data_IF_867194422224
#
_entry.id   IF_867194422224
#
_cell.length_a   1.000
_cell.length_b   1.000
_cell.length_c   1.000
_cell.angle_alpha   90.00
_cell.angle_beta   90.00
_cell.angle_gamma   90.00
#
_symmetry.space_group_name_H-M   'P 1'
#
loop_
_entity.id
_entity.type
_entity.pdbx_description
1 polymer ?
#
# COMPACT_ATOMS: atom_id res chain seq x y z
N UNK A 1 8.47 9.70 35.16
CA UNK A 1 9.00 10.13 33.45
C UNK A 1 8.68 9.29 32.64
N UNK A 2 7.83 10.37 31.66
CA UNK A 2 7.62 10.00 30.25
C UNK A 2 8.48 9.73 29.32
N UNK A 3 8.75 8.41 29.28
CA UNK A 3 10.02 8.03 27.75
C UNK A 3 9.76 8.95 26.31
N UNK A 4 10.66 9.77 25.84
CA UNK A 4 10.03 10.04 24.67
C UNK A 4 9.86 9.15 23.57
N UNK A 5 10.68 8.05 23.81
CA UNK A 5 10.73 6.98 22.62
C UNK A 5 9.62 6.83 22.54
N UNK A 6 7.98 6.50 23.86
CA UNK A 6 6.92 5.74 23.39
C UNK A 6 6.13 7.05 22.76
N UNK A 7 6.46 8.39 23.02
CA UNK A 7 5.40 9.30 22.36
C UNK A 7 5.73 9.03 20.94
N UNK A 8 7.51 9.40 20.41
CA UNK A 8 7.05 9.35 18.97
C UNK A 8 6.93 7.88 18.45
N UNK A 9 6.85 6.84 19.17
CA UNK A 9 6.25 5.28 18.75
C UNK A 9 4.47 5.23 18.11
N UNK A 10 4.05 6.08 19.16
CA UNK A 10 2.42 6.02 19.13
C UNK A 10 2.31 7.17 17.90
N UNK A 11 3.09 8.45 17.55
CA UNK A 11 3.00 8.80 16.34
C UNK A 11 3.45 8.25 15.05
N UNK A 12 4.34 7.43 15.11
CA UNK A 12 4.68 7.27 14.20
C UNK A 12 3.54 5.82 13.41
N UNK A 13 3.03 4.87 14.61
CA UNK A 13 1.63 4.01 14.94
C UNK A 13 0.82 5.14 13.55
N UNK A 14 0.06 6.25 14.32
CA UNK A 14 -0.99 6.61 13.89
C UNK A 14 -0.40 7.28 12.49
N UNK A 15 0.85 7.81 12.21
CA UNK A 15 1.15 8.26 10.79
C UNK A 15 0.75 6.80 9.46
N UNK A 16 1.28 5.92 10.49
CA UNK A 16 1.03 4.55 9.36
C UNK A 16 -0.23 4.38 8.50
N UNK A 17 -1.15 4.44 9.71
CA UNK A 17 -2.53 4.47 9.86
C UNK A 17 -3.28 5.23 9.11
N UNK A 18 -2.61 6.39 8.94
CA UNK A 18 -3.60 7.64 8.14
C UNK A 18 -2.62 7.91 6.62
N UNK A 19 -1.39 7.10 6.79
CA UNK A 19 -1.28 7.10 5.37
C UNK A 19 -1.21 5.94 4.46
N UNK A 20 -2.27 4.84 5.58
CA UNK A 20 -2.84 3.97 4.47
C UNK A 20 -3.92 4.01 4.04
N UNK A 21 -4.61 4.82 4.79
CA UNK A 21 -6.24 5.41 4.06
C UNK A 21 -6.09 6.86 3.23
N UNK A 22 -5.10 7.21 2.86
CA UNK A 22 -5.12 8.09 2.13
C UNK A 22 -3.69 8.21 1.18
N UNK A 23 -4.22 8.61 0.01
CA UNK A 23 -2.94 8.52 -1.48
C UNK A 23 -2.67 10.06 -1.15
N UNK A 24 -1.07 10.41 -0.76
CA UNK A 24 -0.64 11.46 -0.89
C UNK A 24 0.09 11.83 -2.26
N UNK A 25 0.86 12.99 -2.49
CA UNK A 25 1.07 13.12 -3.18
C UNK A 25 3.07 13.10 -3.32
N UNK A 26 3.51 12.49 -4.52
CA UNK A 26 4.82 12.17 -4.30
C UNK A 26 5.73 13.09 -3.31
N UNK A 27 5.21 14.30 -3.15
CA UNK A 27 6.10 15.53 -2.87
C UNK A 27 6.45 15.40 -1.16
N UNK A 28 5.33 13.93 -0.58
CA UNK A 28 5.86 14.22 0.89
C UNK A 28 7.28 13.85 1.92
N UNK A 29 7.98 12.91 0.75
CA UNK A 29 9.25 13.09 0.80
C UNK A 29 10.66 14.19 1.13
N UNK A 30 9.94 15.23 0.66
CA UNK A 30 10.31 16.37 0.60
C UNK A 30 10.37 17.37 1.90
N UNK A 31 9.00 17.06 2.43
CA UNK A 31 8.63 17.53 3.28
C UNK A 31 9.20 16.89 4.57
N UNK A 32 8.96 15.41 4.77
CA UNK A 32 9.56 14.34 5.66
C UNK A 32 11.68 15.03 5.77
N UNK A 33 11.89 15.28 4.46
CA UNK A 33 13.69 15.76 4.65
C UNK A 33 13.67 16.95 5.06
N UNK A 34 12.89 17.81 5.30
CA UNK A 34 13.24 19.22 5.55
C UNK A 34 12.96 19.38 7.10
N UNK A 35 11.95 18.26 7.74
CA UNK A 35 11.12 18.65 9.05
C UNK A 35 12.44 17.58 9.86
N UNK A 36 13.23 16.69 9.24
CA UNK A 36 14.27 15.84 9.68
C UNK A 36 15.55 16.72 9.90
N UNK A 37 16.00 17.79 8.88
CA UNK A 37 16.81 18.48 9.04
C UNK A 37 16.97 19.38 10.50
N UNK A 38 15.28 20.11 10.16
CA UNK A 38 14.95 20.94 11.17
C UNK A 38 15.15 20.37 12.77
N UNK A 39 15.25 19.53 13.19
CA UNK A 39 14.71 18.40 14.11
C UNK A 39 16.68 18.25 14.23
N UNK A 40 16.97 18.31 13.46
CA UNK A 40 18.46 17.22 13.93
C UNK A 40 18.98 19.06 14.04
N UNK A 41 18.75 20.12 13.60
CA UNK A 41 19.31 21.46 13.97
C UNK A 41 18.91 22.23 15.14
N UNK A 42 17.63 21.79 15.55
CA UNK A 42 17.27 22.56 16.78
C UNK A 42 17.90 21.78 18.45
N UNK A 43 18.13 20.94 18.40
CA UNK A 43 19.14 20.82 19.62
C UNK A 43 20.69 21.21 19.79
N UNK A 44 21.28 21.70 18.66
CA UNK A 44 21.94 22.20 18.94
C UNK A 44 22.20 23.66 19.50
N UNK A 45 21.04 24.47 19.57
CA UNK A 45 20.61 25.70 19.81
C UNK A 45 19.81 25.69 21.60
N UNK A 46 19.91 24.45 21.95
CA UNK A 46 19.66 24.19 23.10
C UNK A 46 17.65 24.44 23.46
N UNK A 47 17.30 24.60 22.33
CA UNK A 47 15.69 24.35 22.03
C UNK A 47 14.63 23.14 22.50
N UNK A 48 15.20 22.52 23.83
CA UNK A 48 14.60 21.05 24.13
C UNK A 48 12.73 20.82 23.47
N UNK A 49 12.05 22.16 24.00
CA UNK A 49 10.88 21.66 23.38
C UNK A 49 10.18 22.12 22.26
N UNK A 50 11.14 22.55 21.41
CA UNK A 50 10.80 22.91 19.81
C UNK A 50 11.24 21.44 19.61
N UNK A 51 12.57 20.73 19.93
CA UNK A 51 13.21 19.55 19.26
C UNK A 51 12.41 18.11 19.61
N UNK A 52 11.55 18.53 20.64
CA UNK A 52 10.72 17.00 21.06
C UNK A 52 8.82 17.31 19.73
N UNK A 53 8.40 18.91 19.96
CA UNK A 53 7.74 18.73 18.85
C UNK A 53 7.55 18.31 17.28
N UNK A 54 9.01 18.87 17.33
CA UNK A 54 9.67 18.74 15.87
C UNK A 54 10.17 16.99 15.58
N UNK A 55 10.36 16.28 16.60
CA UNK A 55 10.68 14.75 16.24
C UNK A 55 9.16 13.60 16.14
N UNK A 56 8.31 14.42 17.33
CA UNK A 56 6.97 14.47 16.49
C UNK A 56 6.29 14.14 15.35
N UNK A 57 6.76 15.84 14.74
CA UNK A 57 6.06 15.86 13.70
C UNK A 57 7.06 14.69 12.45
N UNK A 58 8.06 15.01 12.89
CA UNK A 58 9.20 13.95 11.73
C UNK A 58 8.31 12.81 11.79
N UNK A 59 8.31 12.09 12.59
CA UNK A 59 7.86 10.70 13.22
C UNK A 59 6.55 10.29 12.51
N UNK A 60 5.47 11.11 12.60
CA UNK A 60 4.58 11.42 11.93
C UNK A 60 4.50 10.94 10.67
N UNK A 61 5.08 11.87 9.97
CA UNK A 61 5.16 12.15 8.38
C UNK A 61 6.33 10.97 8.33
N UNK A 62 6.99 10.32 8.72
CA UNK A 62 8.01 9.07 8.15
C UNK A 62 6.57 8.27 8.48
N UNK A 63 6.01 8.27 9.23
CA UNK A 63 4.96 6.94 9.50
C UNK A 63 3.58 6.90 7.93
N UNK A 64 3.62 8.16 8.28
CA UNK A 64 2.34 8.71 6.80
C UNK A 64 3.12 8.13 5.61
N UNK A 65 4.60 8.37 5.39
CA UNK A 65 5.29 8.29 3.79
C UNK A 65 5.15 6.24 3.79
N UNK A 66 5.43 6.00 5.24
CA UNK A 66 5.83 4.35 5.12
C UNK A 66 4.68 3.95 4.91
N UNK A 67 2.60 4.14 5.35
CA UNK A 67 2.07 3.59 5.08
C UNK A 67 1.46 3.99 3.39
N UNK A 68 1.85 5.01 2.96
CA UNK A 68 1.56 5.14 1.71
C UNK A 68 2.53 4.26 0.11
N UNK A 69 3.78 3.91 1.05
CA UNK A 69 4.68 2.99 -0.04
C UNK A 69 4.39 2.03 -0.39
N UNK A 70 3.62 0.98 1.13
CA UNK A 70 3.37 0.14 1.13
C UNK A 70 1.60 -0.03 0.28
N UNK A 71 0.85 1.04 0.63
CA UNK A 71 -0.95 0.32 0.47
C UNK A 71 -0.82 0.87 -1.13
N UNK A 72 -0.29 2.35 -1.47
CA UNK A 72 -0.74 2.57 -2.47
C UNK A 72 0.41 2.49 -3.75
N UNK A 73 1.62 2.87 -3.50
CA UNK A 73 2.74 3.00 -4.59
C UNK A 73 3.27 1.51 -5.26
N UNK A 74 2.51 0.39 -4.46
CA UNK A 74 3.11 -1.00 -4.90
C UNK A 74 2.27 -1.03 -6.70
N UNK A 75 1.10 -0.48 -6.61
CA UNK A 75 0.39 -0.71 -7.27
C UNK A 75 0.58 0.67 -8.56
N UNK A 76 1.52 0.64 -9.65
CA UNK A 76 1.74 1.63 -9.99
C UNK A 76 0.90 1.69 -11.19
N UNK A 77 0.43 0.74 -11.34
CA UNK A 77 -0.46 0.82 -13.02
C UNK A 77 -1.98 1.32 -12.64
N UNK A 78 -2.40 2.05 -13.55
CA UNK A 78 -3.84 2.43 -13.47
C UNK A 78 -5.05 1.65 -13.92
N UNK A 79 -4.37 0.69 -15.05
CA UNK A 79 -4.97 -0.35 -15.22
C UNK A 79 -4.89 -2.08 -14.74
N UNK A 80 -4.84 -1.82 -13.49
CA UNK A 80 -4.69 -2.60 -12.71
C UNK A 80 -5.66 -3.62 -12.05
N UNK A 81 -5.93 -4.85 -12.05
CA UNK A 81 -7.38 -5.25 -11.64
C UNK A 81 -8.00 -4.84 -10.29
N UNK A 82 -7.12 -4.92 -9.37
CA UNK A 82 -7.30 -4.09 -8.45
C UNK A 82 -8.36 -3.20 -8.11
N UNK A 83 -8.32 -2.21 -8.99
CA UNK A 83 -9.12 -0.91 -8.93
C UNK A 83 -10.56 -1.56 -9.50
N UNK A 84 -10.74 -2.47 -10.05
CA UNK A 84 -11.72 -2.92 -10.64
C UNK A 84 -12.55 -3.78 -9.90
N UNK A 85 -12.18 -4.23 -8.64
CA UNK A 85 -12.41 -4.86 -7.98
C UNK A 85 -13.98 -4.37 -7.14
N UNK A 86 -14.84 -5.11 -7.43
CA UNK A 86 -16.17 -4.48 -6.70
C UNK A 86 -17.06 -5.80 -6.58
N UNK A 87 -18.50 -5.48 -5.73
CA UNK A 87 -19.57 -6.72 -5.75
C UNK A 87 -20.31 -7.11 -6.95
N UNK A 88 -19.82 -6.47 -8.14
CA UNK A 88 -20.19 -7.21 -9.69
C UNK A 88 -19.63 -7.93 -10.30
N UNK A 89 -20.82 -9.04 -10.87
CA UNK A 89 -20.09 -10.47 -12.06
C UNK A 89 -19.39 -9.14 -12.74
N UNK A 90 -17.58 -9.89 -12.76
CA UNK A 90 -16.79 -9.48 -14.01
C UNK A 90 -16.59 -10.70 -15.06
N UNK A 91 -16.35 -10.21 -16.25
CA UNK A 91 -15.83 -11.73 -17.22
C UNK A 91 -14.34 -10.82 -17.60
N UNK A 92 -13.17 -11.57 -17.25
CA UNK A 92 -12.05 -11.41 -17.47
C UNK A 92 -11.32 -12.40 -18.44
N UNK A 93 -10.91 -11.48 -19.53
CA UNK A 93 -10.15 -12.61 -20.36
C UNK A 93 -8.50 -12.11 -19.54
N UNK A 94 -7.82 -13.46 -19.90
CA UNK A 94 -6.20 -13.98 -19.47
C UNK A 94 -6.31 -14.85 -19.38
N UNK A 95 -4.44 -15.34 -19.16
CA UNK A 95 -3.66 -16.67 -19.62
C UNK A 95 -3.31 -17.02 -17.98
N UNK A 96 -3.27 -18.30 -18.09
CA UNK A 96 -3.16 -19.07 -16.94
C UNK A 96 -1.37 -19.24 -17.05
N UNK A 97 -0.52 -18.72 -15.54
CA UNK A 97 0.36 -18.30 -15.30
C UNK A 97 1.41 -19.41 -14.84
N UNK A 98 0.30 -19.63 -13.67
CA UNK A 98 0.49 -21.60 -12.84
C UNK A 98 0.02 -21.94 -12.98
N UNK A 99 0.25 -23.52 -13.31
CA UNK A 99 -0.47 -24.52 -13.48
C UNK A 99 -1.33 -24.63 -12.26
N UNK A 100 -2.35 -25.49 -11.87
CA UNK A 100 -3.11 -26.33 -11.09
C UNK A 100 -2.32 -26.64 -9.88
N UNK A 101 -2.24 -25.95 -8.40
CA UNK A 101 -2.32 -26.58 -7.45
C UNK A 101 -3.17 -26.85 -6.86
N UNK A 102 -2.92 -28.47 -5.76
CA UNK A 102 -3.84 -28.81 -5.60
C UNK A 102 -3.76 -28.44 -4.05
N UNK A 103 -5.08 -27.84 -3.31
CA UNK A 103 -5.50 -27.58 -1.57
C UNK A 103 -6.43 -29.00 -1.68
N UNK A 104 -6.12 -29.10 -0.53
CA UNK A 104 -7.22 -29.53 0.65
C UNK A 104 -8.76 -28.99 0.01
N UNK A 105 -9.32 -28.03 -0.45
CA UNK A 105 -10.18 -27.60 -0.83
C UNK A 105 -10.38 -27.62 -2.20
N UNK A 106 -10.04 -28.12 -3.23
CA UNK A 106 -10.08 -27.72 -5.04
C UNK A 106 -8.54 -27.30 -5.31
N UNK A 107 -8.53 -27.14 -6.68
CA UNK A 107 -7.64 -26.48 -7.57
C UNK A 107 -7.24 -25.08 -7.34
N UNK A 108 -6.56 -24.64 -7.19
CA UNK A 108 -5.77 -23.21 -7.36
C UNK A 108 -5.24 -22.73 -8.76
N UNK A 109 -5.60 -21.57 -8.96
CA UNK A 109 -4.68 -21.39 -10.26
C UNK A 109 -4.12 -19.99 -10.21
N UNK A 110 -3.00 -19.67 -10.61
CA UNK A 110 -2.60 -18.27 -10.87
C UNK A 110 -3.00 -17.62 -12.37
N UNK A 111 -3.49 -16.59 -12.62
CA UNK A 111 -4.49 -16.32 -13.79
C UNK A 111 -3.56 -14.83 -14.23
N UNK A 112 -3.09 -14.40 -15.47
CA UNK A 112 -2.41 -13.62 -15.70
C UNK A 112 -3.72 -12.20 -16.59
N UNK A 113 -4.21 -11.28 -15.69
CA UNK A 113 -5.40 -10.57 -16.44
C UNK A 113 -4.71 -9.68 -17.62
N UNK A 114 -5.68 -10.04 -18.51
CA UNK A 114 -5.41 -9.20 -20.14
C UNK A 114 -6.00 -8.12 -20.12
N UNK A 115 -8.03 -8.30 -20.22
CA UNK A 115 -8.76 -7.84 -20.49
C UNK A 115 -10.05 -8.00 -19.53
N UNK A 116 -10.49 -6.72 -19.42
CA UNK A 116 -11.88 -6.79 -18.50
C UNK A 116 -12.97 -6.69 -19.62
N UNK A 117 -13.66 -7.42 -19.84
CA UNK A 117 -15.14 -7.11 -20.49
C UNK A 117 -16.20 -6.33 -19.60
N UNK A 118 -16.55 -5.03 -20.47
CA UNK A 118 -17.21 -4.28 -20.05
C UNK A 118 -18.75 -3.59 -20.82
N UNK A 119 -19.57 -3.08 -20.16
CA UNK A 119 -20.93 -2.97 -21.58
C UNK A 119 -20.30 -1.95 -22.62
N UNK A 120 -19.45 -1.36 -23.11
CA UNK A 120 -19.01 -1.16 -23.94
C UNK A 120 -17.53 -1.46 -24.76
N UNK A 121 -17.66 -2.63 -24.30
CA UNK A 121 -16.16 -3.54 -24.75
C UNK A 121 -15.00 -4.37 -23.86
N UNK A 122 -14.06 -4.23 -24.58
CA UNK A 122 -13.09 -5.04 -24.05
C UNK A 122 -12.00 -3.46 -23.36
N UNK A 123 -11.86 -3.66 -22.20
CA UNK A 123 -10.77 -2.74 -21.10
C UNK A 123 -9.62 -3.39 -20.87
N UNK A 124 -7.86 -2.98 -21.50
CA UNK A 124 -7.15 -3.72 -20.85
C UNK A 124 -7.05 -3.60 -19.54
N UNK A 125 -6.03 -4.64 -18.79
CA UNK A 125 -6.11 -4.32 -17.57
C UNK A 125 -4.84 -5.45 -16.99
N UNK A 126 -3.92 -4.99 -16.05
CA UNK A 126 -3.11 -5.88 -15.54
C UNK A 126 -3.27 -6.50 -14.47
N UNK A 127 -2.32 -7.57 -13.94
CA UNK A 127 -2.05 -7.66 -12.55
C UNK A 127 -2.74 -9.33 -12.48
N UNK A 128 -2.56 -9.80 -11.69
CA UNK A 128 -2.66 -11.46 -11.15
C UNK A 128 -4.10 -11.97 -10.49
N UNK A 129 -4.90 -12.71 -10.67
CA UNK A 129 -5.63 -12.99 -9.99
C UNK A 129 -5.52 -14.80 -9.58
N UNK A 130 -6.03 -14.72 -8.36
CA UNK A 130 -5.77 -16.00 -7.51
C UNK A 130 -7.32 -16.87 -8.16
N UNK A 131 -7.37 -17.61 -8.74
CA UNK A 131 -8.75 -18.49 -9.43
C UNK A 131 -8.87 -19.80 -8.43
N UNK A 132 -9.83 -20.21 -7.71
CA UNK A 132 -10.26 -21.37 -7.18
C UNK A 132 -11.00 -22.24 -7.63
N UNK A 133 -11.02 -23.38 -7.64
CA UNK A 133 -12.22 -24.13 -8.28
C UNK A 133 -12.58 -25.44 -6.56
N UNK A 134 -14.08 -25.50 -6.69
CA UNK A 134 -14.28 -26.38 -5.45
C UNK A 134 -14.11 -27.78 -5.80
N UNK A 135 -13.10 -27.99 -6.87
CA UNK A 135 -12.82 -29.73 -7.42
C UNK A 135 -11.41 -29.73 -7.46
N UNK A 136 -11.21 -31.03 -7.28
CA UNK A 136 -9.87 -31.19 -8.55
C UNK A 136 -9.84 -31.00 -9.71
N UNK A 137 -8.69 -30.34 -10.18
CA UNK A 137 -8.86 -30.24 -11.51
C UNK A 137 -7.83 -31.53 -12.70
N UNK A 138 -8.42 -32.37 -13.32
CA UNK A 138 -7.48 -33.49 -13.76
C UNK A 138 -6.54 -32.97 -14.93
N UNK A 139 -5.53 -33.41 -14.34
CA UNK A 139 -4.45 -32.78 -15.40
C UNK A 139 -4.13 -33.56 -16.59
#
# INVERSE_FOLDING_TARGET
MARPIFILTVFLMVGIMTGSFFRLPLTLPLWCLLLLILALITPLRNWRGISLGLGILTFFFIGVFQGNLHTHYQISDPDHIFFFTDDTRKTIEGFVLEGPEETTNGSVFVLGASRLLTAGGFRPVTGKIMFSLPFRYPL
#
